data_IF_339901019572
#
_entry.id   IF_339901019572
#
_cell.length_a   1.000
_cell.length_b   1.000
_cell.length_c   1.000
_cell.angle_alpha   90.00
_cell.angle_beta   90.00
_cell.angle_gamma   90.00
#
_symmetry.space_group_name_H-M   'P 1'
#
loop_
_entity.id
_entity.type
_entity.pdbx_description
1 polymer ?
#
# COMPACT_ATOMS: atom_id res chain seq x y z
N UNK A 1 -16.77 -20.43 4.77
CA UNK A 1 -18.25 -19.40 4.26
C UNK A 1 -17.71 -18.28 4.49
N UNK A 2 -18.03 -17.00 3.71
CA UNK A 2 -17.33 -15.79 3.81
C UNK A 2 -18.36 -15.21 4.86
N UNK A 3 -16.91 -14.52 6.05
CA UNK A 3 -17.68 -13.38 7.37
C UNK A 3 -18.02 -12.73 6.80
N UNK A 4 -19.14 -12.28 6.71
CA UNK A 4 -19.73 -10.94 6.60
C UNK A 4 -18.89 -9.86 7.80
N UNK A 5 -18.67 -9.14 6.80
CA UNK A 5 -17.43 -7.79 7.20
C UNK A 5 -18.67 -6.48 7.42
N UNK A 6 -18.92 -6.16 8.89
CA UNK A 6 -19.61 -5.23 8.89
C UNK A 6 -19.42 -3.86 9.34
N UNK A 7 -17.71 -4.14 8.80
CA UNK A 7 -16.87 -2.70 9.08
C UNK A 7 -16.63 -1.94 7.85
N UNK A 8 -17.12 -0.63 7.77
CA UNK A 8 -17.31 0.20 6.28
C UNK A 8 -15.37 0.64 6.11
N UNK A 9 -15.17 0.53 4.84
CA UNK A 9 -13.46 1.21 5.06
C UNK A 9 -13.60 2.09 4.20
N UNK A 10 -12.64 3.39 4.82
CA UNK A 10 -11.72 4.45 4.05
C UNK A 10 -11.15 4.50 2.74
N UNK A 11 -11.54 4.68 2.00
CA UNK A 11 -10.99 4.59 0.10
C UNK A 11 -10.61 5.83 0.03
N UNK A 12 -9.53 6.39 0.34
CA UNK A 12 -9.10 7.61 -0.06
C UNK A 12 -8.65 7.78 -1.74
N UNK A 13 -9.32 8.88 -2.06
CA UNK A 13 -9.53 9.06 -3.80
C UNK A 13 -8.10 10.10 -3.93
N UNK A 14 -7.98 11.10 -2.87
CA UNK A 14 -6.95 12.08 -3.49
C UNK A 14 -5.67 11.72 -4.02
N UNK A 15 -4.88 10.14 -4.01
CA UNK A 15 -4.15 9.91 -4.22
C UNK A 15 -3.79 10.06 -5.65
N UNK A 16 -4.49 9.73 -6.79
CA UNK A 16 -4.41 9.15 -8.36
C UNK A 16 -4.00 7.84 -8.36
N UNK A 17 -5.06 7.22 -8.84
CA UNK A 17 -4.45 5.39 -9.07
C UNK A 17 -6.10 5.05 -9.61
N UNK A 18 -6.18 3.80 -9.38
CA UNK A 18 -6.42 2.66 -10.00
C UNK A 18 -7.60 2.25 -9.32
N UNK A 19 -8.44 3.30 -8.79
CA UNK A 19 -9.81 3.23 -7.93
C UNK A 19 -10.81 2.56 -8.16
N UNK A 20 -10.72 2.31 -9.99
CA UNK A 20 -12.02 1.30 -10.11
C UNK A 20 -11.41 -0.37 -9.97
N UNK A 21 -10.61 -0.50 -9.92
CA UNK A 21 -9.85 -1.98 -9.56
C UNK A 21 -10.59 -2.78 -8.25
N UNK A 22 -9.84 -1.39 -7.50
CA UNK A 22 -9.60 -1.57 -6.02
C UNK A 22 -11.18 -1.57 -5.58
N UNK A 23 -11.90 -1.04 -5.81
CA UNK A 23 -13.66 -0.36 -5.21
C UNK A 23 -14.06 -2.12 -6.01
N UNK A 24 -13.93 -2.73 -7.26
CA UNK A 24 -14.63 -3.39 -7.65
C UNK A 24 -13.87 -5.08 -7.44
N UNK A 25 -13.16 -5.08 -6.39
CA UNK A 25 -12.18 -6.10 -5.91
C UNK A 25 -12.98 -6.35 -4.54
N UNK A 26 -13.25 -4.97 -4.01
CA UNK A 26 -13.55 -4.65 -2.29
C UNK A 26 -15.18 -4.97 -2.47
N UNK A 27 -15.79 -4.54 -3.59
CA UNK A 27 -17.44 -4.97 -4.01
C UNK A 27 -17.86 -6.59 -4.28
N UNK A 28 -16.67 -7.02 -4.56
CA UNK A 28 -16.54 -8.72 -4.96
C UNK A 28 -16.51 -9.39 -3.60
N UNK A 29 -15.59 -8.95 -2.82
CA UNK A 29 -15.18 -9.37 -1.35
C UNK A 29 -16.72 -9.07 -0.49
N UNK A 30 -17.15 -8.39 -0.93
CA UNK A 30 -18.58 -8.03 -0.18
C UNK A 30 -17.91 -6.96 1.09
N UNK A 31 -16.96 -6.33 0.75
CA UNK A 31 -16.27 -5.13 2.06
C UNK A 31 -17.04 -3.98 1.65
N UNK A 32 -17.89 -3.43 2.66
CA UNK A 32 -18.20 -2.23 2.59
C UNK A 32 -17.63 -1.38 2.51
N UNK A 33 -17.32 -0.09 1.28
CA UNK A 33 -16.57 0.83 1.66
C UNK A 33 -17.47 2.42 1.04
N UNK A 34 -16.44 3.45 1.58
CA UNK A 34 -17.01 4.80 1.20
C UNK A 34 -15.58 5.30 0.51
N UNK A 35 -16.12 6.09 -0.40
CA UNK A 35 -14.94 6.69 -1.02
C UNK A 35 -15.12 8.21 0.15
N UNK A 36 -13.74 8.69 -0.36
CA UNK A 36 -13.23 9.81 0.83
C UNK A 36 -12.48 10.80 0.51
N UNK A 37 -12.52 12.08 0.70
CA UNK A 37 -11.88 13.56 0.03
C UNK A 37 -11.99 14.44 1.24
N UNK A 38 -11.99 15.82 0.44
CA UNK A 38 -11.60 16.86 1.61
C UNK A 38 -13.14 17.29 2.17
N UNK A 39 -14.12 17.11 1.44
CA UNK A 39 -15.15 17.23 1.99
C UNK A 39 -16.03 16.40 3.46
N UNK A 40 -15.18 15.05 3.13
CA UNK A 40 -15.81 13.94 3.88
C UNK A 40 -14.68 12.92 4.24
N UNK A 41 -13.70 13.54 4.67
CA UNK A 41 -12.14 12.86 5.53
C UNK A 41 -12.49 12.18 6.18
N UNK A 42 -11.32 11.13 6.40
CA UNK A 42 -11.44 9.93 7.13
C UNK A 42 -11.35 10.90 9.12
N UNK A 43 -11.86 10.19 9.83
CA UNK A 43 -11.89 10.67 11.24
C UNK A 43 -11.59 9.41 12.17
N UNK A 44 -11.15 8.18 11.57
CA UNK A 44 -10.03 7.35 12.07
C UNK A 44 -10.69 6.21 13.00
N UNK A 45 -12.53 6.53 12.62
CA UNK A 45 -13.07 5.09 12.90
C UNK A 45 -13.59 4.01 12.11
N UNK A 46 -12.64 4.39 10.67
CA UNK A 46 -12.67 2.97 9.71
C UNK A 46 -11.05 2.88 9.54
N UNK A 47 -10.83 1.94 9.07
CA UNK A 47 -9.48 1.37 8.50
C UNK A 47 -9.62 2.34 6.85
N UNK A 48 -8.07 2.81 6.80
CA UNK A 48 -7.80 3.57 5.73
C UNK A 48 -7.44 2.56 4.62
N UNK A 49 -7.99 3.10 3.10
CA UNK A 49 -6.78 2.31 2.03
C UNK A 49 -6.54 3.08 1.19
N UNK A 50 -5.10 3.35 1.11
CA UNK A 50 -4.57 4.22 0.44
C UNK A 50 -4.01 3.69 -1.18
N UNK A 51 -4.83 3.63 -2.17
CA UNK A 51 -4.56 3.24 -3.56
C UNK A 51 -3.26 4.29 -3.98
N UNK A 52 -2.78 3.98 -4.58
CA UNK A 52 -1.84 4.81 -5.33
C UNK A 52 -1.26 4.19 -6.62
N UNK A 53 -1.47 5.25 -7.95
CA UNK A 53 -0.41 4.99 -9.07
C UNK A 53 0.02 6.42 -9.66
N UNK A 54 0.91 6.37 -10.39
CA UNK A 54 1.59 7.66 -10.59
C UNK A 54 3.18 7.85 -9.89
N UNK A 55 3.29 8.62 -10.16
CA UNK A 55 4.25 9.10 -9.76
C UNK A 55 4.45 10.06 -8.02
N UNK A 56 5.80 9.49 -7.56
CA UNK A 56 5.61 9.91 -5.42
C UNK A 56 5.20 11.14 -5.58
N UNK A 57 5.74 12.21 -6.40
CA UNK A 57 5.72 13.82 -5.93
C UNK A 57 4.46 13.86 -6.18
N UNK A 58 4.42 13.35 -7.33
CA UNK A 58 2.70 14.22 -7.69
C UNK A 58 1.57 13.07 -6.47
N UNK A 59 1.59 12.56 -6.43
CA UNK A 59 0.62 11.63 -5.43
C UNK A 59 1.07 12.63 -3.96
N UNK A 60 2.37 12.83 -3.53
CA UNK A 60 2.76 13.80 -1.95
C UNK A 60 2.00 15.03 -2.17
N UNK A 61 2.14 15.79 -3.54
CA UNK A 61 1.50 16.85 -3.39
C UNK A 61 0.00 16.94 -3.84
N UNK A 62 -0.68 15.98 -4.49
CA UNK A 62 -2.12 15.65 -4.46
C UNK A 62 -2.24 15.70 -2.34
N UNK A 63 -1.63 14.18 -1.64
CA UNK A 63 -2.20 14.45 -0.49
C UNK A 63 -2.18 15.51 0.41
N UNK A 64 -0.94 16.70 0.24
CA UNK A 64 -0.52 17.82 0.69
C UNK A 64 -1.33 19.16 0.73
N UNK A 65 -2.13 19.44 -0.84
CA UNK A 65 -3.35 19.93 -1.28
C UNK A 65 -4.53 19.63 -0.20
N UNK A 66 -4.76 18.74 -0.29
CA UNK A 66 -5.73 18.22 0.27
C UNK A 66 -5.54 17.89 2.16
N UNK A 67 -4.55 18.28 2.35
CA UNK A 67 -4.44 18.30 3.92
C UNK A 67 -4.53 16.67 4.68
N UNK A 68 -4.71 15.64 3.43
CA UNK A 68 -4.76 14.02 3.84
C UNK A 68 -2.84 13.38 4.23
N UNK A 69 -2.20 14.30 3.96
CA UNK A 69 -0.58 13.79 4.17
C UNK A 69 -0.66 14.30 5.77
N UNK A 70 -1.24 15.08 6.81
CA UNK A 70 -1.19 15.13 8.02
C UNK A 70 -2.44 14.52 8.83
N UNK A 71 -3.36 14.61 7.78
CA UNK A 71 -4.94 13.85 8.67
C UNK A 71 -4.25 12.12 8.46
N UNK A 72 -3.69 11.23 7.68
CA UNK A 72 -3.09 10.11 7.96
C UNK A 72 -2.00 9.96 8.67
N UNK A 73 -1.08 11.06 8.74
CA UNK A 73 -0.43 10.74 9.54
C UNK A 73 -1.00 10.25 11.12
N UNK A 74 -1.71 11.58 11.15
CA UNK A 74 -2.43 11.48 12.75
C UNK A 74 -2.96 10.16 13.05
N UNK A 75 -3.97 9.87 12.15
CA UNK A 75 -4.52 8.90 12.64
C UNK A 75 -3.89 7.96 12.74
N UNK A 76 -2.71 7.19 11.79
CA UNK A 76 -2.34 6.34 11.50
C UNK A 76 -1.64 6.02 12.69
N UNK A 77 -1.11 6.95 13.63
CA UNK A 77 0.01 7.18 14.88
C UNK A 77 -1.10 7.01 16.24
N UNK A 78 -2.62 7.53 15.69
CA UNK A 78 -3.88 7.04 16.74
C UNK A 78 -4.02 5.28 16.71
N UNK A 79 -3.79 4.51 15.82
CA UNK A 79 -3.65 3.17 15.87
C UNK A 79 -4.60 3.14 14.69
N UNK A 80 -5.29 3.75 13.82
CA UNK A 80 -5.92 3.14 12.58
C UNK A 80 -5.34 2.48 11.75
N UNK A 81 -6.28 1.25 11.88
CA UNK A 81 -5.03 0.82 10.57
C UNK A 81 -4.87 0.83 9.03
N UNK A 82 -4.22 0.77 8.42
CA UNK A 82 -3.80 1.67 7.06
C UNK A 82 -3.55 0.25 6.32
N UNK A 83 -3.70 0.59 4.93
CA UNK A 83 -3.24 -0.29 3.65
C UNK A 83 -2.99 0.53 2.82
N UNK A 84 -1.71 1.10 2.56
CA UNK A 84 -0.91 1.20 1.34
C UNK A 84 -0.82 0.23 -0.21
N UNK A 85 -1.18 0.64 -1.25
CA UNK A 85 -0.98 -0.22 -2.40
C UNK A 85 -0.16 0.57 -3.48
N UNK A 86 1.09 0.56 -3.53
CA UNK A 86 1.87 0.36 -4.82
C UNK A 86 2.75 2.07 -4.46
N UNK A 87 2.03 3.12 -5.12
CA UNK A 87 2.56 4.82 -4.44
C UNK A 87 2.02 4.73 -2.75
N UNK A 88 1.03 4.18 -2.65
CA UNK A 88 0.33 4.23 -1.41
C UNK A 88 1.25 3.53 -0.33
N UNK A 89 1.80 2.61 -0.92
CA UNK A 89 3.21 2.00 0.19
C UNK A 89 4.17 3.13 -0.35
N UNK A 90 4.80 3.38 -0.94
CA UNK A 90 5.77 4.17 -1.17
C UNK A 90 5.98 5.38 -0.44
N UNK A 91 4.63 6.44 -0.50
CA UNK A 91 4.50 7.68 0.55
C UNK A 91 4.76 7.17 2.03
N UNK A 92 4.64 6.29 2.25
CA UNK A 92 4.53 5.95 3.95
C UNK A 92 6.21 6.25 4.03
N UNK A 93 7.45 5.88 3.45
CA UNK A 93 8.99 6.34 3.69
C UNK A 93 9.22 7.63 3.71
N UNK A 94 10.39 7.72 4.20
CA UNK A 94 11.07 9.46 4.25
C UNK A 94 10.75 10.18 2.86
N UNK A 95 11.35 9.70 1.55
CA UNK A 95 11.88 9.83 0.60
C UNK A 95 11.60 9.17 -0.46
N UNK A 96 12.16 9.30 -2.30
CA UNK A 96 11.83 8.99 -2.88
C UNK A 96 13.03 9.32 -3.87
N UNK A 97 13.39 8.85 -4.57
CA UNK A 97 14.53 9.14 -5.82
C UNK A 97 13.80 9.45 -7.06
N UNK A 98 12.51 9.15 -6.88
CA UNK A 98 11.92 9.75 -8.10
C UNK A 98 11.23 11.28 -7.91
N UNK A 99 11.55 11.76 -7.01
CA UNK A 99 11.46 13.03 -6.58
C UNK A 99 11.88 13.75 -5.54
N UNK A 100 13.65 14.06 -5.81
CA UNK A 100 14.56 14.52 -4.87
C UNK A 100 13.88 15.81 -4.05
N UNK A 101 14.01 15.98 -2.82
CA UNK A 101 13.60 17.19 -2.54
C UNK A 101 11.83 16.82 -1.96
N UNK A 102 11.17 15.77 -2.11
CA UNK A 102 10.17 15.70 -1.72
C UNK A 102 9.71 14.77 -0.53
N UNK A 103 9.62 14.92 0.52
CA UNK A 103 9.33 14.77 1.63
C UNK A 103 7.87 13.62 1.66
N UNK A 104 8.19 12.24 1.80
CA UNK A 104 6.88 11.49 2.26
C UNK A 104 6.11 11.86 3.86
N UNK A 105 5.94 10.85 4.04
CA UNK A 105 4.61 10.31 4.97
C UNK A 105 5.72 10.34 6.75
N UNK A 106 7.06 9.74 6.17
CA UNK A 106 7.92 9.43 7.29
C UNK A 106 7.20 8.54 8.56
N UNK A 107 6.17 7.77 8.14
CA UNK A 107 5.78 6.65 8.95
C UNK A 107 6.59 5.70 9.20
N UNK A 108 7.13 5.64 8.31
CA UNK A 108 8.26 4.16 8.12
C UNK A 108 9.76 4.76 7.85
N UNK A 109 10.24 4.59 8.84
CA UNK A 109 12.21 5.01 8.38
C UNK A 109 12.37 4.52 6.90
N UNK A 110 13.08 4.35 6.09
CA UNK A 110 13.71 4.17 4.45
C UNK A 110 13.28 5.15 3.81
N UNK A 111 13.51 4.38 2.19
CA UNK A 111 13.90 5.03 1.04
C UNK A 111 13.24 4.58 -0.16
N UNK A 112 12.80 4.99 -1.37
CA UNK A 112 12.02 3.85 -1.98
C UNK A 112 13.81 4.82 -2.82
N UNK A 113 13.92 3.58 -3.53
CA UNK A 113 15.13 3.68 -4.70
C UNK A 113 14.54 3.32 -5.59
N UNK A 114 14.97 3.43 -7.13
CA UNK A 114 15.11 3.27 -8.56
C UNK A 114 15.95 1.67 -8.73
N UNK A 115 14.97 0.96 -9.44
CA UNK A 115 15.84 -0.04 -9.90
C UNK A 115 16.36 0.47 -11.01
N UNK A 116 18.18 -0.36 -11.25
CA UNK A 116 19.38 0.25 -11.34
C UNK A 116 19.92 -0.58 -12.96
N UNK A 117 19.55 -1.90 -12.78
CA UNK A 117 19.69 -3.01 -13.63
C UNK A 117 18.53 -3.56 -14.46
N UNK A 118 18.66 -4.44 -15.64
CA UNK A 118 17.49 -5.15 -16.08
C UNK A 118 16.65 -3.68 -17.47
N UNK A 119 15.30 -4.59 -17.04
CA UNK A 119 14.30 -3.93 -18.21
C UNK A 119 13.37 -3.00 -16.75
N UNK A 120 13.52 -1.71 -16.85
CA UNK A 120 12.43 -1.04 -16.15
C UNK A 120 11.98 -0.02 -16.83
N UNK A 121 10.46 -0.18 -16.57
CA UNK A 121 10.01 -0.51 -15.25
C UNK A 121 9.53 -2.31 -14.99
N UNK A 122 9.92 -2.76 -13.98
CA UNK A 122 9.07 -4.03 -13.48
C UNK A 122 8.19 -4.02 -14.03
N UNK A 123 7.51 -4.95 -14.86
CA UNK A 123 6.20 -5.12 -15.63
C UNK A 123 6.38 -6.78 -15.38
N UNK A 124 5.10 -6.93 -14.69
CA UNK A 124 4.43 -8.96 -14.82
C UNK A 124 4.40 -8.96 -13.62
N UNK A 125 4.28 -10.42 -13.56
CA UNK A 125 4.08 -11.64 -12.19
C UNK A 125 5.53 -11.50 -12.06
N UNK A 126 5.24 -11.46 -10.41
CA UNK A 126 6.55 -11.67 -10.18
C UNK A 126 6.42 -12.45 -8.45
N UNK A 127 7.35 -13.76 -8.01
CA UNK A 127 7.20 -14.07 -6.65
C UNK A 127 7.37 -13.05 -6.00
N UNK A 128 6.71 -13.27 -4.42
CA UNK A 128 6.93 -12.71 -3.27
C UNK A 128 7.33 -13.86 -2.25
N UNK A 129 7.89 -13.61 -1.65
CA UNK A 129 8.13 -14.90 -0.30
C UNK A 129 8.43 -13.64 0.99
N UNK A 130 7.58 -14.77 2.02
CA UNK A 130 7.62 -14.00 3.39
C UNK A 130 9.39 -13.81 4.04
N UNK A 131 9.35 -12.25 4.17
CA UNK A 131 10.48 -12.33 5.06
C UNK A 131 10.96 -12.99 6.69
N UNK A 132 9.64 -12.44 7.67
CA UNK A 132 10.09 -13.09 9.09
C UNK A 132 9.14 -13.98 9.83
N UNK A 133 8.16 -13.77 8.84
CA UNK A 133 6.64 -14.67 9.43
C UNK A 133 6.39 -15.83 8.32
N UNK A 134 6.95 -17.22 8.43
CA UNK A 134 6.80 -17.94 7.77
C UNK A 134 5.28 -18.57 7.94
N UNK A 135 4.47 -17.90 8.56
CA UNK A 135 2.50 -18.33 8.26
C UNK A 135 2.25 -17.51 7.35
N UNK A 136 2.93 -16.57 6.68
CA UNK A 136 2.28 -16.27 5.53
C UNK A 136 2.77 -17.13 4.12
N UNK A 137 1.93 -17.18 3.17
CA UNK A 137 2.14 -18.45 1.96
C UNK A 137 3.13 -17.26 0.90
N UNK A 138 3.95 -17.99 0.60
CA UNK A 138 4.17 -17.24 -0.65
C UNK A 138 3.65 -17.59 -2.14
N UNK A 139 3.24 -16.43 -3.08
CA UNK A 139 2.95 -16.58 -4.19
C UNK A 139 2.90 -15.76 -5.47
N UNK A 140 2.43 -16.02 -6.14
CA UNK A 140 2.72 -14.98 -7.82
C UNK A 140 1.98 -13.35 -7.61
N UNK A 141 2.28 -12.51 -7.86
CA UNK A 141 1.76 -10.97 -7.86
C UNK A 141 2.03 -10.15 -9.04
N UNK A 142 1.50 -9.42 -8.89
CA UNK A 142 1.64 -8.41 -10.10
C UNK A 142 2.23 -6.83 -9.91
N UNK A 143 3.17 -6.96 -10.57
CA UNK A 143 3.78 -5.18 -10.17
C UNK A 143 3.88 -4.42 -11.52
N UNK A 144 4.00 -3.51 -11.06
CA UNK A 144 3.96 -2.46 -12.65
C UNK A 144 4.75 -1.14 -11.65
N UNK A 145 6.05 -1.13 -11.32
CA UNK A 145 6.95 -0.17 -10.90
C UNK A 145 8.26 0.17 -11.43
N UNK A 146 8.81 1.17 -11.32
CA UNK A 146 10.23 1.52 -11.03
C UNK A 146 10.96 1.69 -10.48
N UNK A 147 9.99 1.92 -8.77
CA UNK A 147 10.74 1.98 -8.13
C UNK A 147 10.42 1.38 -7.09
N UNK A 148 11.13 1.28 -5.91
CA UNK A 148 10.90 0.13 -4.80
C UNK A 148 11.59 0.75 -3.53
N UNK A 149 10.85 0.24 -2.09
CA UNK A 149 10.83 0.54 -0.66
C UNK A 149 12.13 -0.18 -0.52
N UNK A 150 13.01 0.69 -0.10
CA UNK A 150 14.29 0.00 0.96
C UNK A 150 13.86 0.92 2.39
N UNK A 151 13.19 -0.28 3.46
CA UNK A 151 13.06 0.32 4.52
C UNK A 151 14.50 -0.20 5.41
N UNK A 152 14.79 1.01 6.54
CA UNK A 152 16.15 1.20 7.44
C UNK A 152 16.30 -0.22 7.92
N UNK A 153 15.46 -1.17 8.32
CA UNK A 153 15.30 -2.12 9.50
C UNK A 153 14.37 -3.62 8.43
N UNK A 154 15.06 -4.71 8.11
CA UNK A 154 14.28 -5.54 7.53
C UNK A 154 13.22 -6.36 8.72
N UNK A 155 12.91 -5.58 10.24
CA UNK A 155 11.48 -6.13 10.88
C UNK A 155 10.59 -5.51 10.32
N UNK A 156 10.01 -4.69 9.71
CA UNK A 156 9.17 -3.98 9.00
C UNK A 156 8.26 -4.71 8.09
N UNK A 157 9.57 -5.87 6.93
CA UNK A 157 9.56 -5.94 5.79
C UNK A 157 8.64 -7.23 6.26
N UNK A 158 7.10 -7.61 5.21
CA UNK A 158 6.59 -8.49 5.37
C UNK A 158 6.61 -9.63 4.11
N UNK A 159 7.04 -8.89 3.18
CA UNK A 159 7.33 -10.02 1.80
C UNK A 159 8.31 -9.24 1.30
N UNK A 160 9.04 -10.15 0.69
CA UNK A 160 10.28 -9.74 -0.52
C UNK A 160 10.41 -10.05 -1.97
N UNK A 161 10.58 -9.92 -2.58
CA UNK A 161 10.67 -10.48 -4.14
C UNK A 161 12.25 -10.18 -4.93
N UNK A 162 12.60 -10.89 -5.80
CA UNK A 162 13.59 -10.53 -6.34
C UNK A 162 13.66 -10.16 -7.90
N UNK A 163 13.83 -8.98 -8.13
CA UNK A 163 14.00 -7.90 -9.70
C UNK A 163 15.45 -7.34 -9.75
N UNK A 164 16.52 -8.23 -10.05
CA UNK A 164 17.58 -7.74 -10.67
C UNK A 164 18.50 -7.64 -9.33
N UNK A 165 17.25 -7.56 -7.85
CA UNK A 165 18.17 -7.41 -6.62
C UNK A 165 16.80 -7.28 -6.03
N UNK A 166 16.81 -8.10 -4.66
CA UNK A 166 16.15 -8.42 -3.91
C UNK A 166 15.86 -6.87 -3.07
N UNK A 167 14.04 -7.01 -3.13
CA UNK A 167 13.54 -5.49 -2.86
C UNK A 167 12.33 -6.03 -2.06
N UNK A 168 11.88 -5.02 -0.89
CA UNK A 168 10.99 -5.03 -0.09
C UNK A 168 9.26 -5.19 -0.81
N UNK A 169 9.06 -5.88 -0.75
CA UNK A 169 7.74 -6.11 -1.84
C UNK A 169 6.13 -6.01 -0.90
N UNK A 170 6.38 -6.15 0.37
CA UNK A 170 5.28 -5.76 0.94
C UNK A 170 5.84 -5.24 2.66
N UNK A 171 4.95 -4.48 3.28
CA UNK A 171 5.28 -4.29 5.07
C UNK A 171 4.16 -4.40 5.81
N UNK A 172 4.50 -5.08 7.25
CA UNK A 172 3.50 -4.89 8.09
C UNK A 172 4.06 -4.22 9.22
N UNK A 173 3.78 -3.37 9.64
CA UNK A 173 4.30 -3.06 11.45
C UNK A 173 3.24 -2.38 11.76
N UNK A 174 2.67 -2.22 13.26
CA UNK A 174 2.00 -2.06 14.04
C UNK A 174 0.47 -1.89 13.23
N UNK A 175 -0.30 -1.22 12.98
CA UNK A 175 -1.51 -0.64 12.80
C UNK A 175 -1.12 -0.43 11.31
N UNK A 176 0.26 -0.82 10.22
CA UNK A 176 0.31 -0.55 8.92
C UNK A 176 0.28 -1.74 8.32
N UNK A 177 -0.20 -1.90 7.22
CA UNK A 177 0.31 -2.78 5.56
C UNK A 177 0.40 -2.22 4.48
N UNK A 178 1.44 -2.75 3.91
CA UNK A 178 1.19 -2.11 2.34
C UNK A 178 1.88 -2.93 1.09
N UNK A 179 1.44 -2.72 0.61
CA UNK A 179 1.94 -3.69 -0.72
C UNK A 179 2.41 -2.99 -1.85
N UNK A 180 3.85 -3.54 -2.28
CA UNK A 180 4.35 -2.48 -3.43
C UNK A 180 3.75 -2.97 -4.39
N UNK A 181 2.73 -4.33 -4.78
CA UNK A 181 2.26 -5.22 -5.68
C UNK A 181 0.99 -4.57 -5.73
N UNK A 182 0.15 -5.05 -6.68
CA UNK A 182 -1.44 -4.60 -7.34
C UNK A 182 -1.91 -6.00 -6.53
N UNK A 183 -2.45 -6.11 -5.90
CA UNK A 183 -3.01 -7.30 -5.19
C UNK A 183 -4.50 -7.18 -5.81
N UNK A 184 -5.25 -6.16 -6.16
CA UNK A 184 -6.39 -5.88 -7.13
C UNK A 184 -6.44 -6.28 -8.32
N UNK A 185 -4.99 -6.89 -8.89
CA UNK A 185 -4.38 -7.05 -10.11
C UNK A 185 -3.89 -8.79 -9.94
N UNK A 186 -3.75 -8.73 -8.83
CA UNK A 186 -3.17 -10.27 -8.30
C UNK A 186 -3.58 -11.90 -8.46
N UNK A 187 -5.25 -12.22 -9.13
CA UNK A 187 -5.63 -12.62 -8.93
C UNK A 187 -6.32 -13.21 -7.93
N UNK A 188 -6.11 -15.12 -7.28
CA UNK A 188 -6.74 -15.28 -6.19
C UNK A 188 -5.74 -15.07 -4.99
N UNK A 189 -4.28 -14.85 -4.56
CA UNK A 189 -3.21 -14.20 -3.83
C UNK A 189 -3.48 -13.04 -3.62
N UNK A 190 -3.87 -12.09 -4.68
CA UNK A 190 -4.08 -10.85 -4.26
C UNK A 190 -5.62 -10.76 -3.33
N UNK A 191 -6.31 -11.29 -4.08
CA UNK A 191 -7.74 -11.11 -2.91
C UNK A 191 -7.76 -11.58 -1.59
N UNK A 192 -6.89 -13.40 -1.43
CA UNK A 192 -6.49 -14.01 -0.35
C UNK A 192 -6.08 -12.94 0.81
N UNK A 193 -4.73 -12.45 0.27
CA UNK A 193 -4.10 -11.32 1.18
C UNK A 193 -4.68 -9.85 1.99
N UNK A 194 -5.71 -9.30 0.79
CA UNK A 194 -7.08 -8.53 0.73
C UNK A 194 -7.86 -9.22 1.85
N UNK A 195 -8.55 -10.07 1.80
CA UNK A 195 -9.40 -10.90 2.80
C UNK A 195 -8.59 -10.77 4.38
N UNK A 196 -7.12 -11.38 4.01
CA UNK A 196 -6.19 -11.51 5.25
C UNK A 196 -6.26 -10.54 5.70
N UNK A 197 -5.99 -9.15 5.53
CA UNK A 197 -5.67 -8.03 6.28
C UNK A 197 -7.38 -7.43 6.42
N UNK A 198 -8.00 -7.39 5.66
CA UNK A 198 -9.73 -7.57 6.13
C UNK A 198 -9.95 -7.68 7.13
N UNK A 199 -10.00 -8.99 7.68
CA UNK A 199 -10.07 -9.81 8.84
C UNK A 199 -9.09 -9.74 10.40
N UNK A 200 -7.94 -9.03 9.71
CA UNK A 200 -7.25 -8.47 10.96
C UNK A 200 -7.43 -7.13 11.74
N UNK A 201 -8.58 -6.44 10.75
CA UNK A 201 -8.86 -4.57 11.11
C UNK A 201 -9.99 -4.89 11.60
N UNK A 202 -10.66 -6.11 11.05
CA UNK A 202 -12.39 -6.26 11.65
C UNK A 202 -12.52 -7.20 13.09
#
# INVERSE_FOLDING_TARGET
>A
MATKVNVEFDLVTSAGGNLGSISRTLTRMQVPFRLVGNENAPDGSRPIILPGVGAFGAVMKSLKENDFDQTIVKLVRAGTPFLGVCVGMQVLFDESEEAPGVKGLGLISGKVLKFKEGKVPQIGWNQIKPSNDQSWESGYVYFVNSYYAKPDSDSVTLYKSDYHETFCAAVKTGNITAFQFHPEKSGEMGERLLRRWVNDVT
#
